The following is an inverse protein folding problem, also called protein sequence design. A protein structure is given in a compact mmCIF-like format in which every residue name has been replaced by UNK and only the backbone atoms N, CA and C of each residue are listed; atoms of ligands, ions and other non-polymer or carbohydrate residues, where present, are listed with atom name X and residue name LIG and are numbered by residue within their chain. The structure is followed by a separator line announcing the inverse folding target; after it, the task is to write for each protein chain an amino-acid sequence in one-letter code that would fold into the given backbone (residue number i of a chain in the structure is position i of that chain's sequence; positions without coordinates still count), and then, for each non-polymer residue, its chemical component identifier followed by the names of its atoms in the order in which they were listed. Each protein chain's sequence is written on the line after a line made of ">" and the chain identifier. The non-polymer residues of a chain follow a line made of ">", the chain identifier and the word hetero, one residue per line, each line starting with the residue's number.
data_IF_441553234227
#
_entry.id   IF_441553234227
#
_cell.length_a   1.000
_cell.length_b   1.000
_cell.length_c   1.000
_cell.angle_alpha   90.00
_cell.angle_beta   90.00
_cell.angle_gamma   90.00
#
_symmetry.space_group_name_H-M   'P 1'
#
loop_
_entity.id
_entity.type
_entity.pdbx_description
1 polymer ?
#
# COMPACT_ATOMS: atom_id res chain seq x y z
N UNK A 1 4.43 -22.70 3.42
CA UNK A 1 5.19 -21.76 3.20
C UNK A 1 3.89 -20.53 3.45
N UNK A 2 3.55 -20.28 5.10
CA UNK A 2 3.05 -19.65 5.40
C UNK A 2 3.41 -17.99 4.44
N UNK A 3 1.94 -17.77 3.74
CA UNK A 3 2.45 -16.17 3.37
C UNK A 3 2.25 -14.98 4.64
N UNK A 4 3.64 -13.94 4.33
CA UNK A 4 3.40 -13.00 5.24
C UNK A 4 2.34 -12.86 5.63
N UNK A 5 1.49 -12.34 6.75
CA UNK A 5 0.24 -12.03 6.81
C UNK A 5 0.21 -10.26 6.88
N UNK A 6 -0.08 -9.41 5.94
CA UNK A 6 0.05 -8.15 5.64
C UNK A 6 -1.00 -7.46 6.60
N UNK A 7 -1.14 -8.01 8.29
CA UNK A 7 -1.80 -7.31 9.00
C UNK A 7 -0.75 -5.78 9.32
N UNK A 8 -1.62 -4.41 9.40
CA UNK A 8 -0.87 -3.80 9.44
C UNK A 8 -1.34 -3.18 11.16
N UNK A 9 -0.44 -2.13 11.71
CA UNK A 9 -0.84 -1.59 12.89
C UNK A 9 -1.35 -0.24 12.45
N UNK A 10 -2.03 0.85 13.23
CA UNK A 10 -2.05 2.16 13.44
C UNK A 10 -1.77 2.31 14.59
N UNK A 11 -1.59 3.93 14.05
CA UNK A 11 -1.52 5.07 15.28
C UNK A 11 -2.20 6.22 15.24
N UNK A 12 -2.81 7.15 16.29
CA UNK A 12 -3.48 8.05 16.30
C UNK A 12 -2.87 9.14 16.72
N UNK A 13 -2.64 10.77 16.05
CA UNK A 13 -2.46 11.44 17.32
C UNK A 13 -3.38 12.42 16.40
N UNK A 14 -3.99 12.89 17.58
CA UNK A 14 -5.15 14.05 16.97
C UNK A 14 -6.49 13.81 16.25
N UNK A 15 -6.27 13.96 14.98
CA UNK A 15 -7.27 14.07 13.52
C UNK A 15 -6.51 13.14 12.52
N UNK A 16 -5.12 12.29 13.06
CA UNK A 16 -3.99 12.12 12.07
C UNK A 16 -4.34 10.32 12.18
N UNK A 17 -4.11 9.78 11.46
CA UNK A 17 -3.94 8.62 11.49
C UNK A 17 -2.81 8.09 10.99
N UNK A 18 -1.44 7.67 11.44
CA UNK A 18 -0.37 6.63 10.78
C UNK A 18 -0.66 5.48 10.72
N UNK A 19 -0.97 4.66 9.31
CA UNK A 19 -0.96 2.87 9.39
C UNK A 19 0.14 2.45 9.06
N UNK A 20 0.68 1.20 9.26
CA UNK A 20 2.28 0.91 9.17
C UNK A 20 2.12 -0.92 8.99
N UNK A 21 2.40 -1.39 7.61
CA UNK A 21 2.73 -2.45 7.51
C UNK A 21 4.40 -2.78 7.28
N UNK A 22 4.37 -4.41 7.45
CA UNK A 22 5.68 -4.53 7.19
C UNK A 22 5.52 -5.83 6.63
N UNK A 23 5.56 -5.94 5.74
CA UNK A 23 6.36 -7.14 4.55
C UNK A 23 6.87 -7.80 4.59
N UNK A 24 7.50 -9.26 4.32
CA UNK A 24 8.37 -9.70 4.90
C UNK A 24 8.29 -10.56 2.99
N UNK A 25 9.57 -10.28 1.78
CA UNK A 25 8.74 -10.86 0.84
C UNK A 25 10.66 -11.71 0.35
N UNK A 26 10.06 -12.47 -0.07
CA UNK A 26 10.82 -13.57 -0.41
C UNK A 26 11.67 -13.42 -1.85
N UNK A 27 11.51 -12.03 -2.56
CA UNK A 27 11.85 -11.51 -3.59
C UNK A 27 12.87 -11.17 -3.50
N UNK A 28 14.38 -10.39 -5.20
CA UNK A 28 15.04 -9.47 -4.53
C UNK A 28 14.59 -8.39 -4.76
N UNK A 29 15.17 -7.52 -4.08
CA UNK A 29 15.17 -5.94 -3.86
C UNK A 29 14.55 -4.97 -5.08
N UNK A 30 15.00 -5.32 -6.15
CA UNK A 30 14.76 -4.86 -7.33
C UNK A 30 13.36 -5.16 -8.19
N UNK A 31 13.25 -6.38 -8.00
CA UNK A 31 11.80 -6.95 -8.06
C UNK A 31 10.57 -6.21 -7.39
N UNK A 32 10.82 -5.87 -6.11
CA UNK A 32 9.99 -5.35 -5.35
C UNK A 32 9.94 -3.67 -5.46
N UNK A 33 10.97 -3.33 -5.54
CA UNK A 33 10.96 -2.49 -6.53
C UNK A 33 10.23 -1.92 -7.34
N UNK A 34 10.55 -2.70 -8.89
CA UNK A 34 9.90 -2.55 -9.46
C UNK A 34 8.21 -2.60 -9.59
N UNK A 35 7.73 -3.05 -8.35
CA UNK A 35 6.64 -3.30 -8.18
C UNK A 35 5.86 -2.05 -7.48
N UNK A 36 6.38 -1.33 -6.78
CA UNK A 36 5.98 -0.46 -6.04
C UNK A 36 6.44 1.10 -6.32
N UNK A 37 7.41 1.29 -6.98
CA UNK A 37 7.99 2.52 -7.48
C UNK A 37 7.75 2.84 -9.28
N UNK A 38 7.37 2.14 -9.83
CA UNK A 38 7.39 2.07 -11.05
C UNK A 38 5.74 2.34 -11.30
N UNK A 39 5.58 3.12 -12.68
CA UNK A 39 3.80 3.38 -13.45
C UNK A 39 3.76 1.81 -14.14
N UNK A 40 4.71 0.65 -14.52
CA UNK A 40 4.66 -0.46 -14.90
C UNK A 40 3.85 -1.31 -13.92
N UNK A 41 4.57 -1.25 -12.69
CA UNK A 41 4.52 -1.85 -11.42
C UNK A 41 3.17 -1.66 -10.56
N UNK A 42 2.60 -0.63 -10.46
CA UNK A 42 1.68 -0.10 -9.20
C UNK A 42 0.30 -0.53 -9.98
N UNK A 43 0.22 -0.56 -11.52
CA UNK A 43 -1.13 -0.91 -11.95
C UNK A 43 -1.15 -2.34 -11.83
N UNK A 44 -0.32 -3.13 -10.94
CA UNK A 44 -0.54 -4.84 -11.03
C UNK A 44 -1.27 -5.03 -9.70
N UNK A 45 -0.82 -3.83 -8.37
CA UNK A 45 -2.21 -4.28 -7.66
C UNK A 45 -2.48 -3.18 -7.09
N UNK A 46 -2.02 -1.86 -7.08
CA UNK A 46 -2.72 -0.59 -6.73
C UNK A 46 -3.52 0.28 -7.48
N UNK A 47 -2.79 0.93 -8.12
CA UNK A 47 -3.75 1.96 -9.09
C UNK A 47 -2.34 2.07 -10.09
N UNK A 48 -3.50 2.56 -11.23
CA UNK A 48 -2.59 3.05 -12.44
C UNK A 48 -1.71 4.45 -12.13
N UNK A 49 -0.29 4.96 -12.49
CA UNK A 49 0.33 5.93 -11.94
C UNK A 49 0.84 6.83 -13.20
N UNK A 50 0.19 7.56 -13.80
CA UNK A 50 0.44 8.45 -14.33
C UNK A 50 -0.29 10.11 -14.46
N UNK A 51 1.01 10.95 -14.66
CA UNK A 51 2.02 11.34 -14.43
C UNK A 51 2.63 10.33 -13.65
N UNK A 52 3.84 9.86 -13.58
CA UNK A 52 5.24 9.37 -12.14
C UNK A 52 6.47 10.19 -12.54
N UNK A 53 6.76 10.78 -12.25
CA UNK A 53 7.66 11.44 -11.96
C UNK A 53 8.79 11.18 -11.06
N UNK A 54 9.95 9.97 -10.99
CA UNK A 54 10.13 9.47 -10.18
C UNK A 54 11.24 10.03 -9.39
N UNK A 55 11.14 11.62 -9.36
CA UNK A 55 12.28 12.15 -8.12
C UNK A 55 11.25 13.23 -6.97
N UNK A 56 12.29 13.87 -6.08
CA UNK A 56 12.19 14.57 -5.78
C UNK A 56 11.22 16.01 -5.96
N UNK A 57 10.12 15.99 -5.90
CA UNK A 57 9.35 17.01 -6.31
C UNK A 57 8.45 17.12 -7.88
N UNK A 58 8.71 16.02 -7.94
CA UNK A 58 8.07 15.32 -9.25
C UNK A 58 6.23 14.72 -9.73
N UNK A 59 5.74 15.00 -9.86
CA UNK A 59 4.18 14.86 -9.94
C UNK A 59 3.90 13.47 -10.02
N UNK A 60 2.58 13.11 -9.22
CA UNK A 60 1.88 11.59 -9.75
C UNK A 60 0.62 11.67 -9.53
N UNK A 61 0.00 10.85 -9.89
CA UNK A 61 -1.21 10.79 -10.43
C UNK A 61 -1.82 9.59 -9.91
N UNK A 62 -2.17 8.83 -8.93
CA UNK A 62 -2.85 7.85 -8.59
C UNK A 62 -4.36 7.62 -9.20
N UNK A 63 -4.72 6.63 -9.95
CA UNK A 63 -5.98 5.98 -10.68
C UNK A 63 -6.27 5.30 -9.97
N UNK A 64 -6.98 4.89 -9.11
CA UNK A 64 -7.90 3.33 -8.50
C UNK A 64 -8.12 2.73 -9.68
N UNK A 65 -7.71 1.67 -9.66
CA UNK A 65 -8.20 0.68 -10.59
C UNK A 65 -9.39 -0.30 -10.23
N UNK A 66 -9.53 -0.15 -9.23
CA UNK A 66 -11.00 -0.58 -8.15
C UNK A 66 -11.95 0.19 -8.14
N UNK A 67 -13.25 0.12 -7.98
CA UNK A 67 -14.11 1.08 -7.65
C UNK A 67 -14.97 0.66 -5.95
N UNK A 68 -15.26 2.08 -5.73
CA UNK A 68 -15.83 1.89 -4.29
C UNK A 68 -17.31 1.35 -4.43
N UNK A 69 -18.20 1.18 -3.38
CA UNK A 69 -19.29 0.75 -3.49
C UNK A 69 -20.38 0.81 -4.71
N UNK A 70 -20.52 2.39 -5.48
CA UNK A 70 -21.00 3.20 -6.09
C UNK A 70 -20.59 2.81 -7.28
N UNK A 71 -19.51 2.23 -7.51
CA UNK A 71 -19.04 1.66 -8.62
C UNK A 71 -18.04 3.45 -9.13
N UNK A 72 -17.60 4.11 -8.59
CA UNK A 72 -16.88 5.30 -8.58
C UNK A 72 -15.23 4.99 -8.76
N UNK A 73 -14.54 5.10 -9.81
CA UNK A 73 -12.76 5.33 -10.05
C UNK A 73 -12.30 6.45 -8.98
N UNK A 74 -11.01 6.42 -7.83
CA UNK A 74 -10.42 7.54 -7.54
C UNK A 74 -9.53 7.79 -8.27
N UNK A 75 -9.51 9.25 -8.34
CA UNK A 75 -8.54 9.90 -9.08
C UNK A 75 -7.85 10.81 -8.28
N UNK A 76 -6.78 10.82 -7.75
CA UNK A 76 -5.87 11.27 -6.40
C UNK A 76 -4.60 12.33 -7.36
N UNK A 77 -3.97 13.36 -7.98
CA UNK A 77 -2.90 14.05 -8.12
C UNK A 77 -2.44 14.08 -6.92
N UNK A 78 -0.82 14.60 -6.76
CA UNK A 78 -0.65 14.34 -5.60
C UNK A 78 1.31 14.91 -5.80
N UNK A 79 2.30 14.82 -4.83
CA UNK A 79 4.01 14.79 -5.49
C UNK A 79 4.68 13.79 -4.69
N UNK A 80 5.62 13.41 -5.90
CA UNK A 80 6.94 13.02 -5.19
C UNK A 80 7.77 13.58 -3.78
N UNK A 81 7.53 13.51 -2.78
CA UNK A 81 8.16 14.20 -1.80
C UNK A 81 9.38 13.54 -1.04
N UNK A 82 9.40 11.93 -1.27
CA UNK A 82 11.31 11.76 -1.19
C UNK A 82 11.56 10.55 -2.20
N UNK A 83 12.16 10.54 -2.81
CA UNK A 83 13.07 9.59 -3.84
C UNK A 83 14.68 9.30 -3.67
N UNK A 84 14.93 7.78 -3.24
CA UNK A 84 16.09 7.07 -3.26
C UNK A 84 15.71 5.54 -3.81
N UNK A 85 16.30 5.62 -5.41
CA UNK A 85 16.37 4.48 -5.74
C UNK A 85 16.91 2.95 -5.18
N UNK A 86 15.84 2.47 -5.40
CA UNK A 86 15.80 0.78 -4.67
C UNK A 86 15.45 0.79 -3.44
N UNK A 87 15.69 1.95 -2.63
CA UNK A 87 15.21 2.04 -1.27
C UNK A 87 14.18 2.60 -0.58
N UNK A 88 13.65 4.01 -1.28
CA UNK A 88 12.56 4.91 -1.10
C UNK A 88 11.89 5.43 -1.69
N UNK A 89 10.50 5.29 -1.56
CA UNK A 89 9.57 5.88 -2.60
C UNK A 89 8.53 6.61 -2.20
N UNK A 90 8.49 7.95 -1.45
CA UNK A 90 7.31 8.70 -1.08
C UNK A 90 6.51 9.69 -1.66
N UNK A 91 5.58 9.89 -1.46
CA UNK A 91 4.58 10.72 -2.26
C UNK A 91 3.32 11.28 -1.10
N UNK A 92 3.10 12.50 -1.61
CA UNK A 92 1.43 12.80 -1.05
C UNK A 92 0.53 12.52 -2.53
N UNK A 93 -0.49 12.08 -2.11
CA UNK A 93 -1.67 12.45 -2.90
C UNK A 93 -3.40 13.01 -2.38
N UNK A 94 -4.09 13.79 -3.30
CA UNK A 94 -4.99 14.53 -2.75
C UNK A 94 -5.90 12.95 -1.44
N UNK A 95 -6.32 13.21 -1.14
CA UNK A 95 -7.52 12.45 -0.32
C UNK A 95 -6.79 11.27 0.07
N UNK A 96 -6.15 10.72 0.07
CA UNK A 96 -5.11 9.24 0.87
C UNK A 96 -3.66 9.81 1.78
N UNK A 97 -3.58 10.87 1.58
CA UNK A 97 -2.50 12.02 2.60
C UNK A 97 -1.19 11.45 1.97
N UNK A 98 0.05 11.22 2.70
CA UNK A 98 1.06 10.73 2.47
C UNK A 98 1.57 9.18 2.43
N UNK A 99 2.30 8.50 1.68
CA UNK A 99 2.16 6.91 1.33
C UNK A 99 3.95 7.00 1.19
N UNK A 100 4.04 5.46 1.80
CA UNK A 100 5.84 6.17 1.80
C UNK A 100 6.03 4.35 2.08
N UNK A 101 6.82 4.04 1.05
CA UNK A 101 7.04 2.66 0.92
C UNK A 101 9.00 2.39 1.38
N UNK A 102 9.50 2.14 1.86
CA UNK A 102 10.86 1.55 2.36
C UNK A 102 11.48 0.33 1.92
N UNK A 103 12.24 0.09 1.55
CA UNK A 103 12.82 -1.16 0.79
C UNK A 103 14.25 -1.63 1.45
N UNK A 104 14.24 -2.51 2.89
CA UNK A 104 15.03 -3.10 3.63
C UNK A 104 15.54 -4.53 3.01
N UNK A 105 16.85 -4.85 3.30
CA UNK A 105 17.55 -6.11 3.11
C UNK A 105 17.10 -7.04 4.02
N UNK A 106 16.09 -7.87 4.04
CA UNK A 106 15.90 -9.32 4.87
C UNK A 106 16.70 -9.47 5.49
N UNK A 107 16.34 -9.99 6.73
CA UNK A 107 17.67 -10.50 7.52
C UNK A 107 18.13 -12.17 6.80
N UNK A 108 19.33 -12.36 6.82
CA UNK A 108 19.82 -13.54 6.07
C UNK A 108 18.98 -14.82 6.86
N UNK A 109 18.39 -15.02 7.57
CA UNK A 109 17.85 -15.66 8.16
C UNK A 109 16.41 -16.25 7.66
N UNK A 110 16.07 -15.24 6.81
CA UNK A 110 14.57 -15.15 6.11
C UNK A 110 15.10 -14.99 4.10
N UNK A 111 16.05 -14.30 4.24
CA UNK A 111 15.93 -13.69 2.68
C UNK A 111 15.72 -12.68 1.93
N UNK A 112 15.36 -12.01 1.13
CA UNK A 112 14.55 -11.96 -0.04
C UNK A 112 14.74 -10.31 1.01
N UNK A 113 13.69 -9.00 0.88
CA UNK A 113 13.75 -8.26 1.25
C UNK A 113 12.22 -7.32 2.32
N UNK A 114 12.40 -6.61 3.07
CA UNK A 114 11.39 -6.26 3.60
C UNK A 114 11.00 -5.07 3.62
N UNK A 115 9.68 -4.64 3.08
CA UNK A 115 8.88 -3.56 2.84
C UNK A 115 7.95 -3.02 3.83
N UNK A 116 8.77 -2.02 4.29
CA UNK A 116 7.98 -1.02 5.96
C UNK A 116 7.24 0.14 4.86
N UNK A 117 5.53 -0.02 4.69
CA UNK A 117 5.01 0.80 4.39
C UNK A 117 4.00 1.58 5.58
N UNK A 118 4.02 2.82 5.74
CA UNK A 118 3.41 3.95 6.37
C UNK A 118 2.67 4.63 5.18
N UNK A 119 1.23 4.86 5.55
CA UNK A 119 0.42 5.43 4.99
C UNK A 119 -0.38 6.47 6.50
N UNK A 120 0.04 8.14 6.23
CA UNK A 120 -0.45 8.58 6.83
C UNK A 120 -1.63 9.65 6.68
N UNK A 121 -2.77 9.80 7.09
CA UNK A 121 -3.72 10.46 6.35
C UNK A 121 -4.70 11.41 7.54
N UNK A 122 -4.94 12.14 7.67
CA UNK A 122 -6.07 13.20 8.41
C UNK A 122 -7.81 12.60 8.37
N UNK A 123 -8.30 12.03 9.16
CA UNK A 123 -10.00 11.09 9.24
C UNK A 123 -10.56 10.96 10.62
N UNK A 124 -11.40 10.47 10.09
CA UNK A 124 -12.18 9.47 11.41
C UNK A 124 -11.55 8.23 11.83
N UNK A 125 -12.11 7.17 12.77
CA UNK A 125 -11.63 6.40 13.06
C UNK A 125 -12.32 5.44 12.39
N UNK A 126 -13.23 5.44 12.24
CA UNK A 126 -14.16 4.47 10.48
C UNK A 126 -13.26 4.77 9.47
N UNK A 127 -12.80 5.74 9.13
CA UNK A 127 -11.96 6.08 7.78
C UNK A 127 -10.80 5.32 8.06
N UNK A 128 -10.06 5.49 9.01
CA UNK A 128 -8.94 4.41 9.56
C UNK A 128 -9.17 3.40 9.26
N UNK A 129 -9.81 2.67 10.12
CA UNK A 129 -10.56 1.20 9.55
C UNK A 129 -10.35 0.66 7.86
N UNK A 130 -11.25 1.70 7.36
CA UNK A 130 -11.42 1.65 6.08
C UNK A 130 -10.39 1.33 5.38
N UNK A 131 -9.31 2.22 5.36
CA UNK A 131 -8.02 2.36 5.12
C UNK A 131 -7.30 0.84 5.76
N UNK A 132 -7.54 0.82 6.67
CA UNK A 132 -6.26 -0.36 6.80
C UNK A 132 -7.25 -1.81 5.81
N UNK A 133 -8.11 -2.32 6.10
CA UNK A 133 -9.06 -2.89 5.11
C UNK A 133 -8.63 -2.56 3.64
N UNK A 134 -8.66 -1.28 3.38
CA UNK A 134 -7.86 -1.39 1.86
C UNK A 134 -6.76 -1.59 1.34
N UNK A 135 -5.68 -1.26 2.08
CA UNK A 135 -4.35 -1.73 2.32
C UNK A 135 -3.60 -2.46 2.69
N UNK A 136 -4.59 -3.88 3.57
CA UNK A 136 -4.52 -5.29 3.73
C UNK A 136 -4.85 -5.81 2.66
N UNK A 137 -5.90 -6.00 1.52
CA UNK A 137 -6.04 -6.08 0.69
C UNK A 137 -5.89 -5.92 -0.84
N UNK A 138 -4.97 -4.92 -0.86
CA UNK A 138 -3.70 -4.13 -1.71
C UNK A 138 -2.63 -5.23 -1.63
N UNK A 139 -2.21 -5.32 -0.64
CA UNK A 139 -1.04 -6.08 -0.26
C UNK A 139 -1.14 -7.82 -0.79
N UNK A 140 -2.26 -8.41 -0.37
CA UNK A 140 -2.67 -9.18 -0.87
C UNK A 140 -2.53 -9.35 -2.43
N UNK A 141 -2.77 -8.48 -2.95
CA UNK A 141 -2.49 -8.14 -4.33
C UNK A 141 -1.48 -7.93 -5.27
N UNK A 142 -0.40 -7.48 -4.08
CA UNK A 142 1.11 -7.17 -4.59
C UNK A 142 1.89 -8.15 -4.05
N UNK A 143 1.16 -9.48 -2.68
CA UNK A 143 2.18 -11.04 -2.58
C UNK A 143 1.63 -11.68 -4.34
N UNK A 144 0.40 -11.33 -4.67
CA UNK A 144 0.19 -12.53 -6.21
C UNK A 144 0.84 -11.78 -7.30
N UNK A 145 0.92 -10.43 -7.51
CA UNK A 145 1.90 -9.62 -8.47
C UNK A 145 3.17 -10.21 -8.55
N UNK A 146 3.56 -10.22 -7.10
CA UNK A 146 5.06 -10.36 -7.09
C UNK A 146 5.34 -12.17 -7.60
N UNK A 147 4.54 -12.47 -7.18
CA UNK A 147 4.37 -14.56 -7.84
C UNK A 147 3.87 -14.29 -8.98
N UNK A 148 4.41 -13.29 -10.19
CA UNK A 148 3.34 -13.25 -11.49
C UNK A 148 2.31 -13.43 -11.90
N UNK A 149 1.51 -13.51 -10.95
CA UNK A 149 -0.49 -13.26 -11.03
C UNK A 149 -0.47 -11.35 -10.70
N UNK A 150 -0.58 -10.58 -11.93
CA UNK A 150 -1.42 -9.37 -11.57
C UNK A 150 -2.58 -9.34 -11.38
N UNK A 151 -2.94 -8.18 -10.61
CA UNK A 151 -4.45 -8.01 -9.76
C UNK A 151 -5.54 -8.54 -11.18
N UNK A 152 -6.20 -9.34 -10.98
CA UNK A 152 -7.20 -8.88 -12.00
C UNK A 152 -8.24 -7.72 -11.43
N UNK A 153 -8.59 -7.23 -11.51
CA UNK A 153 -9.54 -6.07 -11.36
C UNK A 153 -11.04 -6.84 -11.00
N UNK A 154 -11.53 -7.56 -11.97
CA UNK A 154 -12.50 -8.02 -12.16
C UNK A 154 -12.80 -9.01 -11.02
N UNK A 155 -12.13 -9.69 -10.48
CA UNK A 155 -12.06 -10.05 -9.11
C UNK A 155 -11.79 -9.56 -7.88
N UNK A 156 -11.54 -7.98 -7.97
CA UNK A 156 -11.71 -7.33 -6.66
C UNK A 156 -13.09 -7.44 -6.07
N UNK A 157 -12.86 -8.43 -4.84
CA UNK A 157 -14.07 -8.21 -4.06
C UNK A 157 -14.24 -7.19 -2.59
N UNK A 158 -15.48 -6.57 -2.82
CA UNK A 158 -16.28 -5.88 -1.71
C UNK A 158 -15.87 -6.92 -0.76
N UNK A 159 -16.69 -8.31 -0.52
CA UNK A 159 -16.88 -8.99 0.63
C UNK A 159 -15.24 -9.21 1.13
N UNK A 160 -14.37 -9.22 0.38
CA UNK A 160 -12.91 -9.76 1.06
C UNK A 160 -12.63 -8.21 2.21
N UNK A 161 -12.66 -7.18 1.62
CA UNK A 161 -12.57 -5.63 1.86
C UNK A 161 -13.65 -5.44 3.74
N UNK A 162 -14.54 -6.24 3.41
CA UNK A 162 -15.38 -5.91 4.71
C UNK A 162 -15.22 -7.13 5.37
N UNK A 163 -14.81 -8.34 5.40
CA UNK A 163 -13.77 -9.43 6.25
C UNK A 163 -12.65 -8.74 6.82
N UNK A 164 -11.97 -8.04 6.13
CA UNK A 164 -11.01 -7.33 6.81
C UNK A 164 -11.14 -6.11 7.53
N UNK A 165 -12.30 -5.40 7.35
CA UNK A 165 -12.73 -4.04 7.92
C UNK A 165 -13.19 -4.53 9.58
N UNK A 166 -14.20 -6.05 9.42
CA UNK A 166 -14.44 -6.29 10.36
C UNK A 166 -13.45 -6.88 11.42
N UNK A 167 -12.40 -7.62 10.93
CA UNK A 167 -11.15 -7.78 11.86
C UNK A 167 -10.74 -7.02 12.27
N UNK A 168 -9.96 -6.41 11.75
CA UNK A 168 -9.53 -4.58 12.68
C UNK A 168 -10.60 -4.50 13.23
N UNK A 169 -11.71 -4.19 13.28
CA UNK A 169 -12.40 -3.63 13.85
C UNK A 169 -12.98 -4.52 15.48
N UNK A 170 -12.26 -5.74 15.25
CA UNK A 170 -12.58 -7.03 16.12
C UNK A 170 -10.95 -6.69 17.08
N UNK A 171 -9.64 -6.54 16.15
CA UNK A 171 -9.01 -6.21 17.02
C UNK A 171 -8.02 -5.43 16.94
N UNK A 172 -8.28 -4.43 18.16
CA UNK A 172 -7.32 -2.82 18.26
C UNK A 172 -5.72 -3.62 18.66
N UNK A 173 -5.43 -3.56 18.16
CA UNK A 173 -3.71 -3.78 17.78
C UNK A 173 -3.42 -2.76 17.55
N UNK A 174 -3.60 -1.79 19.32
CA UNK A 174 -2.44 -0.70 19.35
C UNK A 174 -1.00 -1.40 19.12
N UNK A 175 -0.17 -0.63 18.25
CA UNK A 175 1.28 -0.73 18.58
C UNK A 175 1.83 -0.49 20.20
N UNK A 176 2.72 -1.55 20.97
CA UNK A 176 3.40 -0.90 21.82
C UNK A 176 3.53 0.30 22.31
#
# INVERSE_FOLDING_TARGET
>A
MEMPSPYGASETHGDVHTLCYELSLPYPRERVWEAVATPEGLPTWLAAAEPFERREGGAITLRWLNTDPEGNATVAPGRVTAWEPESLAEYTVEIHGRIRFELEKAPASVGGTLLHFTNEMPGTDDQRLDCLAGWHHHFEYLLQALAGRPADWAAWRLDRWRELREEYGKGKRELP
#
